data_IF_385104748373
#
_entry.id   IF_385104748373
#
_cell.length_a   1.000
_cell.length_b   1.000
_cell.length_c   1.000
_cell.angle_alpha   90.00
_cell.angle_beta   90.00
_cell.angle_gamma   90.00
#
_symmetry.space_group_name_H-M   'P 1'
#
loop_
_entity.id
_entity.type
_entity.pdbx_description
1 polymer ?
#
# COMPACT_ATOMS: atom_id res chain seq x y z
N UNK A 1 44.41 34.95 51.07
CA UNK A 1 42.88 35.50 51.09
C UNK A 1 42.89 34.25 49.71
N UNK A 2 41.97 33.12 49.19
CA UNK A 2 41.27 32.74 48.44
C UNK A 2 40.54 32.72 47.30
N UNK A 3 41.03 33.07 46.07
CA UNK A 3 40.04 32.82 44.41
C UNK A 3 40.08 31.76 44.44
N UNK A 4 39.05 31.11 44.46
CA UNK A 4 38.97 29.87 43.41
C UNK A 4 38.42 30.03 42.23
N UNK A 5 39.03 29.50 40.98
CA UNK A 5 38.80 29.01 39.88
C UNK A 5 37.56 28.10 39.67
N UNK A 6 36.78 28.35 39.75
CA UNK A 6 35.59 27.64 38.75
C UNK A 6 35.55 27.35 37.64
N UNK A 7 35.94 26.27 37.51
CA UNK A 7 36.28 25.37 35.82
C UNK A 7 34.27 24.60 35.82
N UNK A 8 34.03 25.61 34.74
CA UNK A 8 32.57 24.69 34.35
C UNK A 8 33.33 23.43 33.65
N UNK A 9 32.80 22.24 33.73
CA UNK A 9 32.51 21.18 33.16
C UNK A 9 31.28 20.68 32.86
N UNK A 10 31.44 20.97 31.08
CA UNK A 10 30.73 20.59 30.03
C UNK A 10 30.47 19.44 30.55
N UNK A 11 29.29 18.34 31.12
CA UNK A 11 28.65 17.24 31.00
C UNK A 11 28.07 16.72 29.89
N UNK A 12 28.60 16.16 28.19
CA UNK A 12 27.58 16.41 27.50
C UNK A 12 26.48 15.19 27.80
N UNK A 13 25.60 15.97 28.53
CA UNK A 13 24.56 14.42 28.41
C UNK A 13 24.10 14.19 26.80
N UNK A 14 24.36 12.70 26.39
CA UNK A 14 23.75 12.67 25.40
C UNK A 14 22.04 12.21 25.78
N UNK A 15 20.97 13.61 25.24
CA UNK A 15 19.83 13.31 24.65
C UNK A 15 20.04 12.10 24.14
N UNK A 16 19.33 10.54 24.71
CA UNK A 16 18.59 9.64 24.21
C UNK A 16 17.23 10.21 24.22
N UNK A 17 16.61 10.71 22.86
CA UNK A 17 15.38 11.21 22.64
C UNK A 17 14.90 9.82 23.18
N UNK A 18 13.29 9.97 23.82
CA UNK A 18 12.23 9.01 24.12
C UNK A 18 11.84 8.99 22.57
N UNK A 19 12.44 7.41 21.96
CA UNK A 19 11.88 7.79 20.51
C UNK A 19 12.17 6.48 19.99
N UNK A 20 12.21 5.31 20.41
CA UNK A 20 12.29 3.69 19.97
C UNK A 20 10.86 3.45 20.74
N UNK A 21 10.00 3.78 19.75
CA UNK A 21 8.55 2.79 20.12
C UNK A 21 9.37 1.27 20.26
N UNK A 22 9.10 0.46 21.11
CA UNK A 22 8.94 -0.56 21.29
C UNK A 22 7.94 -1.33 20.46
N UNK A 23 7.41 -0.99 19.64
CA UNK A 23 6.50 -1.19 18.81
C UNK A 23 6.21 -2.82 18.43
N UNK A 24 5.55 -3.42 19.10
CA UNK A 24 4.81 -5.00 18.86
C UNK A 24 6.05 -5.84 18.19
N UNK A 25 7.15 -6.07 18.79
CA UNK A 25 7.43 -7.02 18.19
C UNK A 25 6.99 -8.63 18.10
N UNK A 26 5.81 -8.69 17.17
CA UNK A 26 4.83 -10.26 17.00
C UNK A 26 5.87 -11.17 17.07
N UNK A 27 6.85 -11.09 16.32
CA UNK A 27 7.78 -12.06 15.82
C UNK A 27 8.49 -12.62 17.09
N UNK A 28 8.98 -11.67 17.98
CA UNK A 28 9.17 -12.06 19.57
C UNK A 28 9.63 -13.24 19.64
N UNK A 29 10.68 -13.79 20.21
CA UNK A 29 10.63 -15.44 20.76
C UNK A 29 9.60 -15.41 21.93
N UNK A 30 8.93 -16.74 21.86
CA UNK A 30 7.98 -16.95 23.40
C UNK A 30 8.69 -17.06 24.02
N UNK A 31 8.21 -16.33 25.42
CA UNK A 31 8.69 -16.79 26.65
C UNK A 31 8.08 -18.31 27.71
N UNK A 32 8.37 -18.71 28.76
CA UNK A 32 7.98 -19.83 29.13
C UNK A 32 6.69 -20.19 29.20
N UNK A 33 6.19 -19.17 30.00
CA UNK A 33 4.48 -18.91 29.82
C UNK A 33 3.69 -18.94 28.93
N UNK A 34 4.29 -18.43 27.77
CA UNK A 34 3.79 -18.72 26.91
C UNK A 34 3.84 -19.99 26.13
N UNK A 35 5.17 -20.55 26.18
CA UNK A 35 5.18 -21.99 25.82
C UNK A 35 4.36 -22.81 26.44
N UNK A 36 4.38 -22.73 28.07
CA UNK A 36 3.34 -23.76 28.51
C UNK A 36 1.95 -23.80 28.68
N UNK A 37 1.32 -22.09 27.85
CA UNK A 37 -0.31 -22.59 27.04
C UNK A 37 -0.31 -22.91 26.57
N UNK A 38 0.40 -23.20 25.55
CA UNK A 38 0.37 -24.66 24.44
C UNK A 38 -0.47 -25.84 24.95
N UNK A 39 0.23 -25.70 26.04
CA UNK A 39 -0.34 -27.22 26.78
C UNK A 39 -1.25 -26.99 27.99
N UNK A 40 -2.31 -26.16 27.92
CA UNK A 40 -3.28 -25.82 28.79
C UNK A 40 -3.61 -27.16 30.06
N UNK A 41 -3.73 -26.94 31.19
CA UNK A 41 -4.75 -27.71 32.04
C UNK A 41 -6.20 -27.76 32.15
N UNK A 42 -6.74 -28.46 32.32
CA UNK A 42 -8.40 -28.05 32.65
C UNK A 42 -8.40 -27.26 34.21
N UNK A 43 -7.99 -27.18 34.25
CA UNK A 43 -8.23 -25.54 35.68
C UNK A 43 -7.86 -23.97 34.84
N UNK A 44 -6.65 -24.53 33.67
CA UNK A 44 -6.48 -23.37 33.22
C UNK A 44 -7.64 -22.94 32.52
N UNK A 45 -8.24 -23.64 31.73
CA UNK A 45 -9.76 -23.42 31.20
C UNK A 45 -10.60 -23.21 31.96
N UNK A 46 -10.96 -23.83 32.76
CA UNK A 46 -12.00 -23.53 33.23
C UNK A 46 -12.16 -22.12 33.91
N UNK A 47 -10.69 -21.34 34.76
CA UNK A 47 -10.32 -20.09 34.96
C UNK A 47 -10.19 -19.07 33.82
N UNK A 48 -9.93 -19.84 32.85
CA UNK A 48 -9.86 -18.92 31.44
C UNK A 48 -11.31 -18.61 31.21
N UNK A 49 -12.55 -19.63 31.28
CA UNK A 49 -14.00 -19.52 30.87
C UNK A 49 -15.01 -18.99 31.88
N UNK A 50 -14.56 -18.83 33.00
CA UNK A 50 -14.73 -18.01 34.56
C UNK A 50 -14.63 -16.82 34.13
N UNK A 51 -13.42 -16.21 33.55
CA UNK A 51 -12.96 -15.03 33.02
C UNK A 51 -13.67 -14.20 31.72
N UNK A 52 -13.85 -15.10 30.99
CA UNK A 52 -14.47 -14.71 30.16
C UNK A 52 -15.65 -14.50 29.57
N UNK A 53 -16.61 -15.49 30.47
CA UNK A 53 -18.26 -15.10 30.74
C UNK A 53 -18.13 -13.86 31.67
N UNK A 54 -16.95 -13.42 32.13
CA UNK A 54 -17.42 -12.20 33.51
C UNK A 54 -17.45 -10.95 32.51
N UNK A 55 -16.60 -10.49 31.71
CA UNK A 55 -15.57 -9.69 30.47
C UNK A 55 -15.44 -9.71 29.79
N UNK A 56 -15.81 -10.76 29.08
CA UNK A 56 -15.55 -10.75 27.25
C UNK A 56 -17.50 -11.16 26.50
N UNK A 57 -17.75 -11.99 26.91
CA UNK A 57 -18.84 -12.86 26.23
C UNK A 57 -19.98 -12.04 26.08
N UNK A 58 -20.38 -10.73 26.46
CA UNK A 58 -21.14 -9.73 25.72
C UNK A 58 -20.37 -9.18 24.54
N UNK A 59 -19.18 -9.30 24.28
CA UNK A 59 -19.44 -9.13 22.54
C UNK A 59 -18.51 -9.67 22.00
N UNK A 60 -18.14 -10.60 22.43
CA UNK A 60 -17.40 -12.02 21.75
C UNK A 60 -17.95 -13.01 21.54
N UNK A 61 -18.86 -13.02 22.32
CA UNK A 61 -19.85 -14.75 22.42
C UNK A 61 -19.03 -15.59 23.64
N UNK A 62 -19.76 -16.09 24.05
CA UNK A 62 -18.59 -17.00 24.87
C UNK A 62 -18.14 -18.54 24.48
N UNK A 63 -18.95 -18.75 23.43
CA UNK A 63 -17.85 -19.63 22.26
C UNK A 63 -16.86 -19.23 20.80
N UNK A 64 -16.71 -17.72 21.58
CA UNK A 64 -15.95 -17.14 20.81
C UNK A 64 -16.55 -16.06 19.49
N UNK A 65 -17.90 -16.53 19.12
CA UNK A 65 -18.52 -16.28 18.16
C UNK A 65 -19.16 -14.75 18.30
N UNK A 66 -18.42 -13.67 17.85
CA UNK A 66 -19.19 -12.08 17.76
C UNK A 66 -20.16 -12.36 17.21
N UNK A 67 -21.73 -11.44 17.70
CA UNK A 67 -22.73 -11.31 17.24
C UNK A 67 -22.62 -9.87 16.77
N UNK A 68 -21.76 -8.81 17.08
CA UNK A 68 -21.35 -7.67 16.70
C UNK A 68 -20.68 -7.17 15.16
N UNK A 69 -21.10 -6.84 14.22
CA UNK A 69 -20.45 -6.50 13.17
C UNK A 69 -19.43 -5.33 13.54
N UNK A 70 -17.81 -6.01 12.78
CA UNK A 70 -16.77 -5.13 13.31
C UNK A 70 -15.91 -5.29 14.11
N UNK A 71 -16.66 -6.56 14.80
CA UNK A 71 -15.70 -7.39 16.25
C UNK A 71 -15.19 -8.61 16.23
N UNK A 72 -14.25 -9.30 16.86
CA UNK A 72 -13.53 -10.28 15.96
C UNK A 72 -14.33 -11.75 16.92
N UNK A 73 -14.40 -12.94 15.43
CA UNK A 73 -14.15 -13.97 16.11
C UNK A 73 -12.92 -14.10 17.32
N UNK A 74 -13.16 -15.02 18.17
CA UNK A 74 -11.95 -15.33 18.91
C UNK A 74 -12.27 -16.98 18.85
N UNK A 75 -12.98 -17.76 18.74
CA UNK A 75 -12.91 -19.19 19.13
C UNK A 75 -12.05 -19.41 18.42
N UNK A 76 -10.98 -20.69 18.28
CA UNK A 76 -9.99 -21.34 17.62
C UNK A 76 -8.85 -20.13 16.98
N UNK A 77 -8.67 -18.94 17.87
CA UNK A 77 -7.68 -18.24 17.40
C UNK A 77 -6.87 -18.65 18.41
N UNK A 78 -5.40 -17.84 18.00
CA UNK A 78 -3.75 -18.66 18.46
C UNK A 78 -3.75 -18.07 19.91
N UNK A 79 -3.29 -18.63 20.82
CA UNK A 79 -3.36 -18.50 22.38
C UNK A 79 -2.40 -17.64 22.53
N UNK A 80 -1.11 -17.36 22.06
CA UNK A 80 -0.14 -16.96 22.22
C UNK A 80 -0.53 -15.34 21.41
N UNK A 81 -1.05 -15.29 20.18
CA UNK A 81 -1.47 -13.97 19.60
C UNK A 81 -2.61 -13.50 20.86
N UNK A 82 -3.57 -14.09 21.09
CA UNK A 82 -4.59 -12.98 22.20
C UNK A 82 -4.28 -12.79 23.02
N UNK A 83 -3.29 -13.42 23.73
CA UNK A 83 -2.51 -12.91 25.13
C UNK A 83 -2.01 -11.80 24.45
N UNK A 84 -0.83 -11.17 23.77
CA UNK A 84 -0.20 -10.43 23.35
C UNK A 84 -0.98 -9.14 23.14
N UNK A 85 -2.15 -9.66 22.39
CA UNK A 85 -2.98 -8.28 21.80
C UNK A 85 -3.61 -7.70 22.81
N UNK A 86 -4.24 -8.64 24.02
CA UNK A 86 -4.49 -8.11 25.15
C UNK A 86 -3.77 -7.52 25.88
N UNK A 87 -2.39 -8.07 25.95
CA UNK A 87 -1.47 -6.96 26.47
C UNK A 87 -1.13 -5.90 25.53
N UNK A 88 -1.25 -5.33 24.69
CA UNK A 88 -0.83 -4.40 24.08
C UNK A 88 -2.19 -3.52 24.33
N UNK A 89 -3.21 -4.05 24.24
CA UNK A 89 -4.63 -3.03 24.62
C UNK A 89 -4.45 -2.91 26.23
N UNK A 90 -3.98 -3.18 26.93
CA UNK A 90 -3.59 -3.15 28.32
C UNK A 90 -2.52 -1.96 28.76
N UNK A 91 -1.77 -1.95 27.42
CA UNK A 91 -0.44 -0.98 27.38
C UNK A 91 -0.65 0.45 26.54
N UNK A 92 -2.03 0.30 26.04
CA UNK A 92 -1.92 1.56 25.27
C UNK A 92 -1.61 1.33 24.08
N UNK A 93 -0.83 0.66 23.44
CA UNK A 93 -0.14 -0.05 22.25
C UNK A 93 -0.83 0.18 20.99
N UNK A 94 -1.96 -0.68 21.42
CA UNK A 94 -3.72 -0.51 20.24
C UNK A 94 -4.36 0.25 20.68
N UNK A 95 -4.68 1.18 20.10
CA UNK A 95 -5.46 2.12 20.43
C UNK A 95 -7.06 1.80 20.26
N UNK A 96 -8.10 1.09 21.44
CA UNK A 96 -9.04 0.86 21.50
C UNK A 96 -9.89 1.06 23.48
N UNK A 97 -10.17 2.10 23.29
CA UNK A 97 -11.14 2.23 24.84
C UNK A 97 -11.55 1.31 25.35
N UNK A 98 -12.98 0.53 24.60
CA UNK A 98 -13.62 -0.67 24.71
C UNK A 98 -12.55 -1.92 25.44
N UNK A 99 -11.86 -2.37 24.45
CA UNK A 99 -11.13 -3.26 24.61
C UNK A 99 -10.13 -2.94 25.89
N UNK A 100 -8.95 -1.96 26.13
CA UNK A 100 -8.61 -1.85 27.38
C UNK A 100 -9.47 -1.31 28.69
N UNK A 101 -10.75 -0.86 28.87
CA UNK A 101 -11.31 -0.86 29.93
C UNK A 101 -11.82 -2.68 29.93
N UNK A 102 -11.93 -3.39 29.11
CA UNK A 102 -12.07 -4.69 29.28
C UNK A 102 -11.24 -5.31 30.12
N UNK A 103 -9.51 -5.35 29.67
CA UNK A 103 -8.68 -5.95 30.03
C UNK A 103 -7.41 -5.13 30.96
N UNK A 104 -7.81 -3.81 31.50
CA UNK A 104 -7.03 -2.89 32.46
C UNK A 104 -6.88 -3.47 33.61
N UNK A 105 -7.82 -4.38 34.60
CA UNK A 105 -7.79 -5.17 35.49
C UNK A 105 -7.60 -6.11 35.65
N UNK A 106 -7.46 -7.08 34.48
CA UNK A 106 -6.38 -8.32 34.26
C UNK A 106 -5.35 -8.28 34.67
N UNK A 107 -4.79 -9.32 35.53
CA UNK A 107 -3.00 -9.43 35.23
C UNK A 107 -2.90 -10.46 34.58
N UNK A 108 -1.30 -10.77 34.39
CA UNK A 108 -1.01 -11.70 32.84
C UNK A 108 -1.44 -12.48 33.28
N UNK A 109 -1.56 -13.30 34.55
CA UNK A 109 -2.43 -14.87 34.16
C UNK A 109 -3.60 -14.91 34.03
N UNK A 110 -4.16 -13.83 34.61
CA UNK A 110 -5.74 -14.18 34.02
C UNK A 110 -6.31 -13.84 32.54
N UNK A 111 -4.78 -12.84 32.13
CA UNK A 111 -5.38 -12.70 30.16
C UNK A 111 -4.75 -13.69 29.62
N UNK A 112 -3.66 -14.57 30.20
CA UNK A 112 -2.71 -16.18 29.27
C UNK A 112 -4.78 -16.78 29.42
N UNK A 113 -4.64 -17.20 30.68
CA UNK A 113 -6.13 -18.13 30.74
C UNK A 113 -7.18 -17.65 30.11
N UNK A 114 -7.69 -16.61 29.83
CA UNK A 114 -8.56 -15.91 28.98
C UNK A 114 -8.26 -16.04 27.50
N UNK A 115 -7.23 -16.25 27.20
CA UNK A 115 -5.81 -16.69 25.80
C UNK A 115 -6.45 -18.30 25.36
N UNK A 116 -6.22 -18.59 26.53
CA UNK A 116 -5.86 -20.43 26.15
C UNK A 116 -7.15 -20.73 26.28
N UNK A 117 -8.63 -20.18 26.75
CA UNK A 117 -10.21 -20.42 26.70
C UNK A 117 -10.51 -20.39 25.28
N UNK A 118 -10.29 -19.06 24.82
CA UNK A 118 -11.18 -18.51 23.50
C UNK A 118 -10.44 -20.20 22.43
N UNK A 119 -8.91 -19.75 22.59
CA UNK A 119 -8.14 -20.69 21.90
C UNK A 119 -8.49 -22.01 21.43
N UNK A 120 -8.94 -22.42 22.65
CA UNK A 120 -9.53 -24.25 22.84
C UNK A 120 -11.05 -24.03 21.85
N UNK A 121 -11.61 -22.93 21.82
CA UNK A 121 -12.99 -23.17 21.48
C UNK A 121 -12.97 -23.66 19.95
N UNK A 122 -13.72 -24.24 19.13
CA UNK A 122 -13.91 -24.61 17.79
C UNK A 122 -14.41 -23.24 17.02
N UNK A 123 -13.68 -23.12 16.08
CA UNK A 123 -13.63 -21.94 15.69
C UNK A 123 -15.01 -21.66 14.44
N UNK A 124 -14.74 -20.37 14.53
CA UNK A 124 -16.20 -19.98 13.82
C UNK A 124 -16.74 -21.18 12.35
N UNK A 125 -17.28 -21.84 12.12
CA UNK A 125 -17.67 -22.21 10.92
C UNK A 125 -18.39 -21.37 10.68
N UNK A 126 -17.93 -20.56 9.57
CA UNK A 126 -19.21 -19.86 8.39
C UNK A 126 -19.92 -20.96 7.74
N UNK A 127 -21.24 -20.69 8.63
CA UNK A 127 -22.43 -21.50 8.33
C UNK A 127 -22.37 -20.45 6.49
N UNK A 128 -22.42 -20.95 5.48
CA UNK A 128 -23.03 -19.85 4.38
C UNK A 128 -24.11 -18.90 5.01
N UNK A 129 -23.55 -17.53 5.21
CA UNK A 129 -23.94 -16.66 5.39
C UNK A 129 -25.23 -16.33 4.60
N UNK A 130 -26.68 -16.13 5.23
CA UNK A 130 -27.49 -15.66 3.84
C UNK A 130 -27.58 -15.18 3.13
N UNK A 131 -26.35 -14.26 2.65
CA UNK A 131 -25.48 -13.52 1.47
C UNK A 131 -25.18 -14.47 0.93
N UNK A 132 -24.70 -15.87 0.81
CA UNK A 132 -23.60 -17.21 0.37
C UNK A 132 -23.74 -17.25 -1.09
N UNK A 133 -24.67 -16.97 -1.82
CA UNK A 133 -24.99 -16.36 -3.19
C UNK A 133 -24.39 -16.24 -3.81
N UNK A 134 -23.34 -15.08 -2.98
CA UNK A 134 -22.82 -14.22 -3.85
C UNK A 134 -21.34 -14.81 -4.38
N UNK A 135 -20.97 -14.84 -5.19
CA UNK A 135 -19.51 -15.77 -5.99
C UNK A 135 -18.94 -15.28 -5.03
N UNK A 136 -17.51 -16.07 -4.77
CA UNK A 136 -16.15 -14.98 -4.24
C UNK A 136 -15.50 -14.03 -6.05
N UNK A 137 -15.40 -13.76 -5.41
CA UNK A 137 -14.70 -12.61 -5.79
C UNK A 137 -13.60 -13.03 -6.63
N UNK A 138 -13.37 -12.48 -8.32
CA UNK A 138 -12.63 -13.44 -9.19
C UNK A 138 -11.13 -13.31 -8.87
N UNK A 139 -10.31 -14.14 -8.46
CA UNK A 139 -8.91 -13.93 -7.57
C UNK A 139 -7.88 -13.60 -9.10
N UNK A 140 -7.98 -14.30 -10.01
CA UNK A 140 -6.92 -14.04 -10.88
C UNK A 140 -7.40 -12.86 -11.91
N UNK A 141 -8.17 -12.12 -11.43
CA UNK A 141 -8.90 -10.89 -12.58
C UNK A 141 -7.68 -9.63 -12.75
N UNK A 142 -7.43 -9.75 -13.69
CA UNK A 142 -6.59 -8.30 -14.16
C UNK A 142 -6.76 -7.24 -13.42
N UNK A 143 -5.74 -6.62 -12.52
CA UNK A 143 -5.98 -5.19 -11.80
C UNK A 143 -6.35 -4.25 -12.53
N UNK A 144 -5.47 -4.58 -13.74
CA UNK A 144 -5.89 -3.08 -15.08
C UNK A 144 -7.26 -3.31 -16.02
N UNK A 145 -7.88 -4.17 -15.46
CA UNK A 145 -9.12 -4.53 -16.80
C UNK A 145 -9.92 -3.13 -16.64
N UNK A 146 -10.51 -3.02 -15.51
CA UNK A 146 -11.38 -1.95 -15.58
C UNK A 146 -10.64 -0.92 -16.06
N UNK A 147 -9.52 -0.19 -15.85
CA UNK A 147 -8.62 0.62 -16.36
C UNK A 147 -8.58 0.66 -18.02
N UNK A 148 -8.06 -0.24 -18.26
CA UNK A 148 -8.15 -0.85 -20.08
C UNK A 148 -9.13 0.06 -20.91
N UNK A 149 -10.39 -0.72 -20.26
CA UNK A 149 -12.07 -0.11 -20.97
C UNK A 149 -11.64 1.19 -20.59
N UNK A 150 -11.37 1.50 -19.28
CA UNK A 150 -11.64 3.28 -19.04
C UNK A 150 -10.53 4.26 -19.93
N UNK A 151 -9.46 3.36 -20.91
CA UNK A 151 -8.37 4.19 -21.51
C UNK A 151 -8.88 4.29 -23.28
N UNK A 152 -9.99 3.15 -23.19
CA UNK A 152 -10.26 3.41 -24.59
C UNK A 152 -10.28 4.53 -24.93
N UNK A 153 -10.92 5.34 -24.43
CA UNK A 153 -11.79 6.61 -25.34
C UNK A 153 -10.07 7.53 -25.56
N UNK A 154 -9.47 7.13 -25.10
CA UNK A 154 -7.84 7.75 -25.32
C UNK A 154 -6.98 7.21 -26.43
N UNK A 155 -8.04 5.96 -26.83
CA UNK A 155 -6.83 5.27 -27.89
C UNK A 155 -6.77 5.89 -29.12
N UNK A 156 -7.98 6.41 -29.20
CA UNK A 156 -8.02 7.09 -30.87
C UNK A 156 -7.04 8.57 -31.16
N UNK A 157 -6.80 9.19 -29.92
CA UNK A 157 -5.50 10.07 -29.93
C UNK A 157 -4.21 9.38 -30.03
N UNK A 158 -4.08 8.72 -28.74
CA UNK A 158 -2.71 8.64 -28.25
C UNK A 158 -2.48 7.36 -28.67
N UNK A 159 -3.06 6.30 -29.35
CA UNK A 159 -2.67 4.91 -29.55
C UNK A 159 -3.43 4.30 -28.49
N UNK A 160 -3.85 2.90 -28.46
CA UNK A 160 -4.42 2.17 -27.52
C UNK A 160 -3.30 1.63 -26.36
N UNK A 161 -2.12 1.41 -27.01
CA UNK A 161 -0.60 1.30 -25.69
C UNK A 161 -0.42 2.67 -25.11
N UNK A 162 -1.01 4.22 -25.59
CA UNK A 162 -0.23 5.10 -25.55
C UNK A 162 0.46 5.86 -26.14
N UNK A 163 1.33 4.65 -27.43
CA UNK A 163 2.52 5.67 -28.67
C UNK A 163 1.16 5.84 -29.58
N UNK A 164 1.44 6.97 -29.66
CA UNK A 164 0.46 7.82 -30.37
C UNK A 164 1.30 7.58 -31.79
N UNK A 165 0.35 7.41 -32.96
CA UNK A 165 0.74 7.63 -34.49
C UNK A 165 0.09 9.15 -35.30
N UNK A 166 -0.69 9.89 -34.09
CA UNK A 166 -1.35 11.22 -34.81
C UNK A 166 -0.18 12.45 -34.26
N UNK A 167 0.12 13.07 -35.69
CA UNK A 167 0.81 14.08 -35.27
C UNK A 167 0.60 15.13 -33.98
N UNK A 168 1.61 15.76 -33.69
CA UNK A 168 1.38 16.50 -32.20
C UNK A 168 0.25 16.28 -31.20
N UNK A 169 0.36 15.02 -31.11
CA UNK A 169 -0.61 14.12 -30.01
C UNK A 169 0.72 13.55 -29.54
N UNK A 170 0.46 13.85 -28.13
CA UNK A 170 1.70 13.13 -27.24
C UNK A 170 1.56 11.70 -26.78
N UNK A 171 2.71 10.99 -26.61
CA UNK A 171 2.80 9.64 -26.06
C UNK A 171 2.84 9.58 -24.56
N UNK A 172 1.72 8.79 -24.05
CA UNK A 172 1.44 8.56 -22.73
C UNK A 172 2.62 8.00 -22.03
N UNK A 173 3.05 6.78 -22.70
CA UNK A 173 3.96 5.33 -22.21
C UNK A 173 5.20 6.47 -21.97
N UNK A 174 6.32 5.97 -21.12
CA UNK A 174 7.57 6.44 -20.50
C UNK A 174 7.38 7.35 -19.70
N UNK A 175 5.95 8.36 -19.42
CA UNK A 175 5.91 9.00 -18.21
C UNK A 175 6.03 8.58 -16.95
N UNK A 176 6.53 9.27 -16.31
CA UNK A 176 5.98 8.38 -14.72
C UNK A 176 4.51 8.63 -14.62
N UNK A 177 3.95 7.48 -13.35
CA UNK A 177 2.65 7.74 -12.81
C UNK A 177 2.17 9.05 -12.65
N UNK A 178 3.28 9.06 -11.00
CA UNK A 178 2.74 11.04 -11.04
C UNK A 178 2.58 12.15 -11.65
N UNK A 179 3.58 12.29 -12.59
CA UNK A 179 3.46 13.41 -13.14
C UNK A 179 2.46 12.88 -14.30
N UNK A 180 2.11 11.77 -14.34
CA UNK A 180 0.61 11.71 -15.86
C UNK A 180 -0.41 12.20 -14.51
N UNK A 181 -0.49 12.17 -13.51
CA UNK A 181 -1.74 12.29 -12.51
C UNK A 181 -1.41 13.62 -12.38
N UNK A 182 -0.55 14.57 -11.99
CA UNK A 182 -0.45 15.92 -12.03
C UNK A 182 -1.00 16.80 -13.50
N UNK A 183 -0.48 15.86 -14.54
CA UNK A 183 -0.81 16.35 -15.94
C UNK A 183 -2.02 16.49 -16.49
N UNK A 184 -3.14 15.02 -15.60
CA UNK A 184 -4.22 15.40 -15.91
C UNK A 184 -5.37 16.16 -15.04
N UNK A 185 -4.51 16.04 -13.46
CA UNK A 185 -5.14 17.52 -12.64
C UNK A 185 -5.09 18.47 -12.92
N UNK A 186 -3.88 18.94 -13.65
CA UNK A 186 -3.88 20.49 -14.57
C UNK A 186 -4.74 20.67 -15.70
N UNK A 187 -5.01 19.56 -16.30
CA UNK A 187 -6.18 20.20 -17.61
C UNK A 187 -7.38 19.84 -16.56
N UNK A 188 -7.76 19.68 -15.38
CA UNK A 188 -8.79 19.23 -14.67
C UNK A 188 -9.10 20.90 -14.21
N UNK A 189 -8.55 21.51 -13.42
CA UNK A 189 -8.13 22.77 -12.97
C UNK A 189 -8.43 23.28 -13.81
N UNK A 190 -7.44 23.35 -14.66
CA UNK A 190 -7.22 24.39 -16.12
C UNK A 190 -5.78 24.99 -16.01
N UNK A 191 -5.19 24.81 -14.88
CA UNK A 191 -3.58 25.40 -15.27
C UNK A 191 -3.07 24.99 -16.37
N UNK A 192 -3.47 23.67 -16.72
CA UNK A 192 -2.82 23.35 -18.31
C UNK A 192 -3.93 23.79 -19.11
N UNK A 193 -3.86 24.63 -19.92
CA UNK A 193 -5.14 24.92 -21.00
C UNK A 193 -4.73 24.24 -22.29
N UNK A 194 -6.10 23.22 -22.14
CA UNK A 194 -6.49 22.38 -23.47
C UNK A 194 -8.02 21.85 -23.29
N UNK A 195 -9.03 22.27 -24.26
CA UNK A 195 -10.26 22.35 -23.78
C UNK A 195 -10.96 20.80 -24.06
N UNK A 196 -10.21 20.44 -25.22
CA UNK A 196 -10.79 18.61 -25.03
C UNK A 196 -10.39 18.14 -23.97
N UNK A 197 -8.33 17.88 -23.57
CA UNK A 197 -8.58 17.27 -22.88
C UNK A 197 -9.18 18.08 -21.39
N UNK A 198 -9.31 18.72 -21.30
CA UNK A 198 -10.25 19.40 -19.84
C UNK A 198 -11.45 18.23 -20.01
N UNK A 199 -12.17 18.15 -21.43
CA UNK A 199 -13.54 17.48 -21.38
C UNK A 199 -13.37 16.36 -20.97
N UNK A 200 -12.42 15.66 -21.53
CA UNK A 200 -12.32 14.07 -21.61
C UNK A 200 -11.51 14.05 -19.82
N UNK A 201 -10.90 14.57 -19.48
CA UNK A 201 -10.51 14.09 -18.25
C UNK A 201 -11.26 14.33 -16.86
N UNK A 202 -12.22 15.66 -17.23
CA UNK A 202 -12.98 16.77 -15.54
C UNK A 202 -14.12 15.51 -15.14
N UNK A 203 -14.19 14.43 -15.85
CA UNK A 203 -15.36 13.73 -14.94
C UNK A 203 -14.41 12.43 -14.03
N UNK A 204 -12.99 12.17 -14.31
CA UNK A 204 -12.29 11.02 -13.53
C UNK A 204 -11.66 11.43 -12.29
N UNK A 205 -12.46 10.54 -11.59
CA UNK A 205 -11.94 10.69 -10.00
C UNK A 205 -9.85 10.20 -9.95
N UNK A 206 -9.86 10.78 -8.96
CA UNK A 206 -8.12 10.43 -8.43
C UNK A 206 -8.11 9.15 -8.65
N UNK A 207 -8.76 8.03 -7.91
CA UNK A 207 -8.43 6.72 -8.74
C UNK A 207 -8.46 6.24 -9.84
N UNK A 208 -9.02 6.91 -10.78
CA UNK A 208 -9.14 6.25 -12.01
C UNK A 208 -7.66 6.73 -12.41
N UNK A 209 -7.58 8.32 -12.30
CA UNK A 209 -6.39 8.86 -12.49
C UNK A 209 -4.82 8.11 -12.40
N UNK A 210 -4.93 7.86 -11.47
CA UNK A 210 -3.98 6.53 -10.96
C UNK A 210 -3.27 5.62 -11.60
N UNK A 211 -4.87 4.59 -11.97
CA UNK A 211 -4.25 3.32 -12.76
C UNK A 211 -4.26 3.75 -13.86
N UNK A 212 -5.03 4.58 -14.55
CA UNK A 212 -4.63 5.01 -15.75
C UNK A 212 -2.93 5.21 -16.15
N UNK A 213 -2.71 6.11 -15.49
CA UNK A 213 -0.99 6.58 -15.17
C UNK A 213 -0.13 5.37 -14.83
N UNK A 214 -0.62 4.16 -14.30
CA UNK A 214 0.13 2.83 -13.96
C UNK A 214 -0.13 2.45 -14.92
N UNK A 215 -1.00 2.27 -15.89
CA UNK A 215 -1.74 1.58 -16.77
C UNK A 215 -0.99 2.22 -18.01
N UNK A 216 -0.43 3.20 -18.57
CA UNK A 216 0.28 3.58 -19.62
C UNK A 216 1.79 3.59 -19.00
N UNK A 217 2.39 3.34 -17.54
CA UNK A 217 3.86 3.75 -17.49
C UNK A 217 4.31 1.91 -17.75
N UNK A 218 3.14 0.97 -17.54
CA UNK A 218 3.73 -0.36 -17.88
C UNK A 218 3.76 -0.63 -19.30
N UNK A 219 3.64 0.10 -20.19
CA UNK A 219 3.11 0.01 -22.10
C UNK A 219 4.87 0.16 -22.10
N UNK A 220 5.37 -0.99 -23.28
CA UNK A 220 6.32 -0.93 -23.85
C UNK A 220 6.83 0.16 -24.22
N UNK A 221 7.40 1.53 -24.83
CA UNK A 221 7.53 2.72 -24.61
C UNK A 221 7.98 2.48 -26.55
N UNK A 222 7.42 3.29 -27.18
CA UNK A 222 7.96 3.81 -28.50
C UNK A 222 8.16 5.03 -28.74
N UNK A 223 9.47 5.19 -29.40
CA UNK A 223 9.39 6.61 -30.18
C UNK A 223 8.95 6.68 -31.12
N UNK A 224 8.21 8.46 -31.29
CA UNK A 224 7.31 9.03 -32.36
C UNK A 224 8.03 8.59 -34.14
N UNK A 225 7.08 8.66 -34.71
CA UNK A 225 7.92 8.43 -35.79
C UNK A 225 7.63 10.18 -36.40
N UNK A 226 7.18 11.12 -35.80
CA UNK A 226 7.44 12.67 -35.82
C UNK A 226 8.64 13.42 -35.45
N UNK A 227 9.77 13.13 -36.20
CA UNK A 227 11.00 13.67 -35.53
C UNK A 227 11.24 15.00 -36.05
N UNK A 228 10.36 16.00 -36.56
CA UNK A 228 10.73 17.29 -35.91
C UNK A 228 11.99 17.58 -37.79
N UNK A 229 11.52 19.22 -37.61
CA UNK A 229 11.60 19.91 -39.03
C UNK A 229 13.24 20.40 -38.94
N UNK A 230 13.63 20.29 -37.18
CA UNK A 230 14.93 21.22 -36.76
C UNK A 230 16.37 20.37 -36.84
N UNK A 231 17.53 21.07 -36.45
CA UNK A 231 18.81 20.50 -36.35
C UNK A 231 18.89 19.56 -35.16
N UNK A 232 19.06 18.23 -35.47
CA UNK A 232 19.03 17.49 -34.16
C UNK A 232 20.51 17.54 -33.18
N UNK A 233 21.43 18.26 -34.15
CA UNK A 233 22.87 18.34 -33.70
C UNK A 233 23.01 19.49 -32.98
N UNK A 234 22.60 21.21 -33.38
CA UNK A 234 22.14 21.92 -32.71
C UNK A 234 21.14 21.36 -31.11
N UNK A 235 20.34 20.61 -31.54
CA UNK A 235 19.24 20.46 -30.19
C UNK A 235 20.22 19.51 -29.25
N UNK A 236 20.60 19.07 -29.72
CA UNK A 236 22.09 18.22 -28.59
C UNK A 236 22.32 19.15 -27.61
N UNK A 237 23.19 20.14 -28.40
CA UNK A 237 23.75 20.91 -27.95
C UNK A 237 23.11 22.03 -27.09
N UNK A 238 21.65 22.49 -27.58
CA UNK A 238 20.95 22.95 -26.33
C UNK A 238 20.17 22.80 -25.40
N UNK A 239 20.08 21.05 -25.43
CA UNK A 239 20.21 20.19 -24.51
C UNK A 239 20.55 20.38 -23.35
N UNK A 240 22.10 20.70 -23.11
CA UNK A 240 22.79 20.35 -21.91
C UNK A 240 22.76 21.27 -21.11
N UNK A 241 21.66 22.38 -21.23
CA UNK A 241 21.06 23.35 -20.54
C UNK A 241 19.93 22.82 -19.57
N UNK A 242 19.08 21.45 -20.51
CA UNK A 242 18.07 20.78 -20.08
C UNK A 242 18.05 19.56 -18.80
N UNK A 243 19.67 19.19 -19.76
CA UNK A 243 19.82 17.75 -18.71
C UNK A 243 19.98 17.54 -17.56
N UNK A 244 20.16 18.86 -16.69
CA UNK A 244 19.76 18.95 -15.07
C UNK A 244 18.32 18.38 -14.75
N UNK A 245 17.70 18.43 -15.07
CA UNK A 245 16.58 18.20 -14.70
C UNK A 245 15.26 17.12 -15.55
N UNK A 246 15.75 16.66 -17.16
CA UNK A 246 15.26 15.98 -17.67
C UNK A 246 16.16 14.97 -18.20
N UNK A 247 17.49 14.82 -17.53
CA UNK A 247 18.48 13.82 -18.60
C UNK A 247 18.88 14.35 -19.66
N UNK A 248 20.10 14.01 -20.10
CA UNK A 248 20.77 14.15 -20.96
C UNK A 248 20.25 13.81 -22.23
N UNK A 249 20.12 12.45 -22.32
CA UNK A 249 18.57 12.06 -23.04
C UNK A 249 17.40 12.14 -23.26
N UNK A 250 16.61 13.20 -21.95
CA UNK A 250 15.45 13.26 -22.05
C UNK A 250 14.40 12.10 -21.35
N UNK A 251 15.24 11.64 -21.15
CA UNK A 251 14.76 10.20 -19.89
C UNK A 251 15.57 11.00 -18.46
N UNK A 252 14.03 10.55 -17.22
CA UNK A 252 14.12 11.32 -16.05
C UNK A 252 13.27 9.90 -14.79
N UNK A 253 14.38 9.61 -14.11
CA UNK A 253 13.27 8.76 -12.77
C UNK A 253 12.32 9.47 -11.67
N UNK A 254 13.06 10.45 -11.77
CA UNK A 254 12.14 11.58 -10.84
C UNK A 254 10.55 11.80 -11.15
N UNK A 255 9.35 11.44 -9.89
CA UNK A 255 8.40 11.01 -10.21
C UNK A 255 7.24 12.31 -11.21
N UNK A 256 7.61 13.33 -10.87
CA UNK A 256 7.21 14.67 -11.16
C UNK A 256 7.91 15.51 -12.29
N UNK A 257 9.00 14.63 -12.78
CA UNK A 257 9.48 15.38 -14.08
C UNK A 257 8.85 14.69 -15.49
N UNK A 258 8.67 14.95 -16.64
CA UNK A 258 8.44 14.42 -17.52
C UNK A 258 9.63 13.84 -18.64
N UNK A 259 9.20 12.60 -18.68
CA UNK A 259 10.35 12.02 -20.09
C UNK A 259 10.14 12.90 -21.24
N UNK A 260 10.97 13.31 -21.75
CA UNK A 260 11.14 14.05 -23.05
C UNK A 260 11.43 13.00 -24.08
N UNK A 261 11.73 12.39 -23.98
CA UNK A 261 12.55 11.16 -24.95
C UNK A 261 11.31 10.57 -25.68
N UNK A 262 11.77 10.26 -27.29
CA UNK A 262 10.84 9.95 -28.01
C UNK A 262 9.33 10.81 -28.36
N UNK A 263 9.43 11.46 -27.41
CA UNK A 263 8.06 12.37 -27.75
C UNK A 263 7.60 12.98 -28.69
N UNK A 264 6.68 13.11 -29.40
CA UNK A 264 5.89 13.72 -30.92
C UNK A 264 6.57 15.78 -30.49
N UNK A 265 7.68 15.76 -31.97
CA UNK A 265 8.34 17.18 -32.17
C UNK A 265 7.63 18.36 -32.16
N UNK A 266 5.97 18.07 -32.69
CA UNK A 266 5.14 19.23 -33.01
C UNK A 266 4.51 19.71 -31.40
N UNK A 267 4.28 18.26 -30.60
CA UNK A 267 3.90 18.51 -28.96
C UNK A 267 4.97 18.86 -28.37
N UNK A 268 5.94 18.96 -28.32
CA UNK A 268 7.19 19.53 -27.99
C UNK A 268 7.42 20.91 -28.41
N UNK A 269 7.60 21.25 -29.31
CA UNK A 269 6.80 22.80 -29.88
C UNK A 269 5.89 23.39 -29.11
N UNK A 270 5.16 23.21 -29.29
CA UNK A 270 3.68 23.30 -28.60
C UNK A 270 3.72 23.71 -27.19
N UNK A 271 4.62 22.99 -26.85
CA UNK A 271 4.31 22.72 -25.25
C UNK A 271 5.81 23.71 -24.57
N UNK A 272 6.82 23.74 -25.10
CA UNK A 272 8.04 24.65 -24.90
C UNK A 272 7.31 25.80 -24.80
N UNK A 273 6.69 26.54 -26.46
CA UNK A 273 6.06 27.97 -26.45
C UNK A 273 5.30 28.34 -25.46
N UNK A 274 4.46 27.12 -25.04
CA UNK A 274 3.00 27.34 -24.12
C UNK A 274 3.93 27.57 -22.80
N UNK A 275 5.21 26.91 -22.26
CA UNK A 275 5.85 27.37 -21.38
C UNK A 275 6.59 28.91 -21.48
N UNK A 276 7.42 29.26 -22.33
CA UNK A 276 7.45 30.47 -22.43
C UNK A 276 6.91 31.57 -22.99
N UNK A 277 5.56 31.50 -23.52
CA UNK A 277 4.61 32.81 -23.40
C UNK A 277 3.80 32.68 -21.91
N UNK A 278 4.22 32.18 -20.80
CA UNK A 278 3.32 31.78 -19.91
C UNK A 278 2.21 31.45 -19.42
N UNK A 279 1.63 30.91 -20.57
CA UNK A 279 -0.20 30.30 -20.95
C UNK A 279 0.11 28.89 -20.89
N UNK A 280 1.52 28.05 -19.86
CA UNK A 280 1.20 27.09 -19.18
C UNK A 280 2.43 27.74 -17.89
N UNK A 281 1.59 27.74 -16.94
CA UNK A 281 2.12 28.09 -15.46
C UNK A 281 2.93 27.27 -15.16
N UNK A 282 4.40 26.91 -14.97
CA UNK A 282 4.86 26.16 -13.96
C UNK A 282 6.49 27.04 -14.20
N UNK A 283 6.91 27.89 -13.24
CA UNK A 283 7.58 28.93 -12.34
C UNK A 283 9.19 28.54 -13.38
N UNK A 284 9.63 26.92 -12.76
CA UNK A 284 10.88 26.42 -13.50
C UNK A 284 11.03 26.45 -14.93
N UNK A 285 9.86 25.80 -15.32
CA UNK A 285 10.02 25.93 -16.97
C UNK A 285 9.47 27.03 -17.82
N UNK A 286 8.75 28.22 -16.64
CA UNK A 286 8.98 28.91 -17.78
C UNK A 286 10.35 29.82 -18.04
N UNK A 287 10.67 29.87 -16.67
CA UNK A 287 12.14 30.46 -16.92
C UNK A 287 13.17 29.86 -17.55
N UNK A 288 13.59 28.61 -17.69
CA UNK A 288 14.15 27.68 -18.17
C UNK A 288 13.98 28.44 -19.84
N UNK A 289 12.59 28.51 -20.43
CA UNK A 289 12.55 28.48 -21.64
C UNK A 289 12.06 29.68 -21.87
N UNK A 290 12.39 31.20 -20.98
CA UNK A 290 12.47 32.55 -21.32
C UNK A 290 13.19 33.24 -22.08
N UNK A 291 14.39 32.66 -22.67
CA UNK A 291 15.61 32.70 -23.63
C UNK A 291 15.81 31.75 -24.87
N UNK A 292 15.11 31.11 -24.93
CA UNK A 292 15.37 30.05 -25.86
C UNK A 292 14.12 30.17 -27.19
N UNK A 293 14.84 30.85 -28.24
CA UNK A 293 14.64 31.28 -29.68
C UNK A 293 13.94 30.13 -30.69
N UNK A 294 12.60 30.31 -31.28
CA UNK A 294 12.38 29.32 -31.67
C UNK A 294 12.53 28.42 -32.75
N UNK A 295 14.29 29.15 -33.43
CA UNK A 295 15.01 27.85 -33.78
C UNK A 295 15.52 27.00 -32.76
N UNK A 296 15.86 27.38 -31.92
CA UNK A 296 16.54 26.27 -31.02
C UNK A 296 15.11 25.46 -30.21
N UNK A 297 13.75 26.00 -29.71
CA UNK A 297 12.74 25.26 -29.86
C UNK A 297 12.39 24.25 -30.89
N UNK A 298 12.67 24.69 -31.86
CA UNK A 298 12.37 22.87 -32.98
C UNK A 298 13.80 22.03 -33.27
N UNK A 299 14.92 22.96 -32.74
CA UNK A 299 16.25 21.75 -32.94
C UNK A 299 15.93 20.98 -31.56
N UNK A 300 15.59 21.55 -30.51
CA UNK A 300 15.39 20.95 -29.17
C UNK A 300 14.34 19.64 -29.05
N UNK A 301 12.86 20.08 -30.00
CA UNK A 301 11.87 19.43 -30.15
C UNK A 301 12.23 18.56 -30.83
N UNK A 302 13.22 18.42 -32.37
CA UNK A 302 13.73 17.43 -32.76
C UNK A 302 14.69 16.92 -32.70
N UNK A 303 15.55 16.94 -31.92
CA UNK A 303 16.53 16.11 -30.88
C UNK A 303 16.00 15.33 -29.55
N UNK A 304 14.86 15.53 -28.89
CA UNK A 304 14.28 14.56 -27.80
C UNK A 304 13.09 13.58 -28.86
N UNK A 305 12.79 14.12 -29.51
CA UNK A 305 11.83 13.42 -30.53
C UNK A 305 12.36 11.95 -31.14
N UNK A 306 13.98 12.24 -31.11
CA UNK A 306 14.78 11.11 -31.73
C UNK A 306 15.56 10.00 -30.60
N UNK A 307 15.21 10.50 -29.51
CA UNK A 307 15.75 9.60 -28.63
C UNK A 307 15.07 8.49 -28.00
N UNK A 308 15.64 7.62 -27.82
CA UNK A 308 14.78 6.11 -26.96
C UNK A 308 14.22 6.23 -25.80
N UNK A 309 12.89 6.76 -25.84
CA UNK A 309 12.26 6.45 -24.96
C UNK A 309 12.51 4.91 -23.94
N UNK A 310 12.69 5.70 -22.41
CA UNK A 310 12.91 3.99 -21.53
C UNK A 310 11.84 3.76 -20.56
N UNK A 311 11.66 2.31 -20.78
CA UNK A 311 10.45 1.71 -19.59
C UNK A 311 10.78 2.26 -18.07
N UNK A 312 9.36 2.70 -17.72
CA UNK A 312 9.38 3.05 -16.40
C UNK A 312 9.41 2.14 -15.56
N UNK A 313 10.83 1.86 -14.09
CA UNK A 313 10.45 0.73 -13.20
C UNK A 313 8.83 0.53 -12.18
N UNK A 314 8.05 0.83 -12.76
CA UNK A 314 6.88 0.48 -11.92
C UNK A 314 6.56 -0.81 -11.79
N UNK A 315 5.85 -1.29 -10.73
CA UNK A 315 5.50 -2.42 -10.13
C UNK A 315 4.03 -2.48 -10.54
N UNK A 316 3.65 -3.99 -11.20
CA UNK A 316 2.22 -4.32 -11.46
C UNK A 316 1.50 -4.50 -10.76
N UNK A 317 0.25 -4.07 -10.58
CA UNK A 317 -0.49 -4.42 -9.30
C UNK A 317 -0.60 -6.13 -9.78
N UNK A 318 -0.74 -6.35 -8.29
CA UNK A 318 -0.68 -7.94 -8.40
C UNK A 318 -2.52 -8.26 -8.22
N UNK A 319 -2.72 -9.59 -8.99
CA UNK A 319 -4.04 -10.03 -8.56
C UNK A 319 -4.42 -10.37 -7.16
N UNK A 320 -5.55 -10.60 -6.71
CA UNK A 320 -6.25 -11.29 -5.64
C UNK A 320 -5.34 -12.35 -5.14
N UNK A 321 -4.99 -13.66 -6.13
CA UNK A 321 -4.81 -14.89 -5.57
C UNK A 321 -2.87 -14.36 -5.32
N UNK A 322 -2.09 -13.43 -6.17
CA UNK A 322 -0.89 -13.19 -5.63
C UNK A 322 -0.88 -12.52 -4.11
N UNK A 323 -2.28 -11.68 -3.64
CA UNK A 323 -2.33 -11.22 -2.38
C UNK A 323 -2.39 -12.32 -1.31
N UNK A 324 -3.39 -13.13 -2.03
CA UNK A 324 -3.58 -14.03 -0.86
C UNK A 324 -2.37 -15.04 -0.85
N UNK A 325 -0.91 -15.47 -1.55
CA UNK A 325 -0.12 -16.09 -1.13
C UNK A 325 0.61 -15.68 -0.57
N UNK A 326 0.74 -14.11 -0.53
CA UNK A 326 1.77 -13.27 0.32
C UNK A 326 1.31 -13.12 1.54
N UNK A 327 0.08 -13.64 1.60
CA UNK A 327 -0.84 -12.95 2.89
C UNK A 327 -0.44 -14.43 3.98
N UNK A 328 -0.58 -15.55 3.31
CA UNK A 328 -0.67 -17.38 3.84
C UNK A 328 1.30 -16.96 3.74
N UNK A 329 2.05 -16.18 3.58
CA UNK A 329 3.15 -16.96 4.17
C UNK A 329 3.81 -16.41 5.30
N UNK A 330 2.76 -15.54 6.24
CA UNK A 330 2.94 -15.75 7.71
C UNK A 330 1.44 -16.12 8.46
N UNK A 331 0.35 -15.51 7.67
CA UNK A 331 -1.07 -16.07 8.37
C UNK A 331 -1.82 -18.04 7.62
N UNK A 332 -0.90 -18.56 7.15
CA UNK A 332 -0.80 -19.93 6.83
C UNK A 332 -1.41 -20.28 5.51
N UNK A 333 -1.60 -21.14 5.05
CA UNK A 333 -2.79 -21.83 4.34
C UNK A 333 -3.92 -21.28 3.96
N UNK A 334 -4.11 -20.97 3.31
CA UNK A 334 -6.06 -20.32 3.29
C UNK A 334 -6.42 -19.12 4.58
N UNK A 335 -5.47 -18.86 5.66
CA UNK A 335 -5.46 -17.82 6.35
C UNK A 335 -5.61 -18.54 7.85
N UNK A 336 -5.36 -20.16 7.78
CA UNK A 336 -4.89 -21.12 8.84
C UNK A 336 -3.02 -21.22 9.11
N UNK A 337 -2.51 -19.97 10.47
CA UNK A 337 -1.36 -20.04 10.56
C UNK A 337 -0.98 -21.20 11.67
N UNK A 338 -0.04 -21.89 11.86
CA UNK A 338 0.23 -22.78 12.77
C UNK A 338 1.07 -22.24 14.05
N UNK A 339 1.58 -21.31 13.42
CA UNK A 339 2.76 -20.04 14.36
C UNK A 339 1.10 -19.63 15.31
N UNK A 340 1.60 -20.64 16.78
CA UNK A 340 1.29 -19.73 17.67
C UNK A 340 0.99 -17.76 18.07
N UNK A 341 1.87 -17.39 17.45
CA UNK A 341 1.94 -15.77 17.57
C UNK A 341 1.31 -14.83 16.16
N UNK A 342 0.67 -15.88 15.23
CA UNK A 342 0.33 -15.47 13.73
C UNK A 342 -1.16 -15.34 13.84
N UNK A 343 -2.03 -14.56 13.84
CA UNK A 343 -3.23 -14.68 13.89
C UNK A 343 -3.89 -15.59 12.46
N UNK A 344 -4.70 -16.61 12.63
CA UNK A 344 -5.70 -17.18 11.90
C UNK A 344 -6.72 -16.04 11.26
N UNK A 345 -6.44 -16.13 10.43
CA UNK A 345 -8.00 -15.34 9.28
C UNK A 345 -8.64 -16.00 8.74
N UNK A 346 -8.81 -17.25 8.76
CA UNK A 346 -10.18 -18.43 8.06
C UNK A 346 -11.32 -17.98 9.36
N UNK A 347 -12.40 -17.96 8.64
CA UNK A 347 -13.74 -17.57 9.35
C UNK A 347 -14.26 -16.58 9.97
N UNK A 348 -12.78 -15.37 9.95
CA UNK A 348 -13.22 -14.17 10.92
C UNK A 348 -14.44 -13.81 10.08
N UNK A 349 -14.90 -12.69 10.96
CA UNK A 349 -15.86 -11.53 10.87
C UNK A 349 -15.25 -10.74 9.25
N UNK A 350 -16.42 -10.51 8.20
CA UNK A 350 -15.96 -9.78 6.92
C UNK A 350 -15.81 -8.59 6.99
N UNK A 351 -16.88 -7.75 8.08
CA UNK A 351 -16.43 -6.60 8.69
C UNK A 351 -15.24 -6.37 9.42
N UNK A 352 -15.43 -7.43 10.06
CA UNK A 352 -14.11 -6.83 10.87
C UNK A 352 -12.75 -6.77 10.18
N UNK A 353 -12.48 -8.03 9.26
CA UNK A 353 -11.58 -7.86 8.37
C UNK A 353 -11.13 -6.86 7.63
N UNK A 354 -12.38 -6.25 6.57
CA UNK A 354 -12.06 -5.00 5.74
C UNK A 354 -12.10 -4.09 6.65
N UNK A 355 -12.45 -3.17 7.83
CA UNK A 355 -11.98 -2.29 9.11
C UNK A 355 -10.48 -2.43 9.36
N UNK A 356 -9.99 -3.60 9.71
CA UNK A 356 -8.06 -3.83 10.04
C UNK A 356 -7.76 -3.49 8.84
N UNK A 357 -8.03 -3.98 7.52
CA UNK A 357 -7.12 -3.43 6.54
C UNK A 357 -7.12 -2.67 5.90
N UNK A 358 -8.28 -1.83 6.05
CA UNK A 358 -8.76 -0.54 6.04
C UNK A 358 -7.33 0.55 7.14
N UNK A 359 -7.82 0.08 8.26
CA UNK A 359 -6.98 1.06 9.47
C UNK A 359 -5.59 0.34 9.13
N UNK A 360 -5.23 -0.64 8.80
CA UNK A 360 -3.43 -0.58 9.05
C UNK A 360 -3.09 -0.44 7.00
N UNK A 361 -3.78 -0.11 6.22
CA UNK A 361 -3.90 0.74 5.21
C UNK A 361 -3.31 2.20 5.33
N UNK A 362 -4.36 2.80 5.81
CA UNK A 362 -4.02 4.40 6.49
C UNK A 362 -3.22 4.60 7.57
N UNK A 363 -2.52 2.93 8.21
CA UNK A 363 -1.64 3.69 9.42
C UNK A 363 -2.27 3.74 10.86
N UNK A 364 -3.80 4.09 10.96
CA UNK A 364 -4.71 4.19 11.82
C UNK A 364 -4.29 3.06 12.92
N UNK A 365 -4.04 1.71 11.81
CA UNK A 365 -3.50 0.96 13.61
C UNK A 365 -2.20 0.91 13.35
N UNK A 366 -1.55 0.98 14.25
CA UNK A 366 -0.01 0.33 14.67
C UNK A 366 0.25 -1.08 14.44
N UNK A 367 0.98 -1.56 13.30
CA UNK A 367 1.84 -2.45 13.15
C UNK A 367 2.43 -2.33 11.52
N UNK A 368 3.72 -2.22 11.81
CA UNK A 368 5.01 -2.03 10.92
C UNK A 368 4.89 -2.82 9.28
N UNK A 369 4.59 -4.27 9.65
CA UNK A 369 4.80 -5.10 9.47
C UNK A 369 3.11 -5.34 7.95
N UNK A 370 2.36 -5.19 8.80
CA UNK A 370 0.69 -5.02 8.71
C UNK A 370 0.71 -3.88 7.70
N UNK A 371 1.36 -2.28 7.72
CA UNK A 371 1.01 -1.76 7.43
C UNK A 371 1.58 -1.91 5.53
N UNK A 372 3.06 -2.35 5.66
CA UNK A 372 3.84 -2.27 4.74
C UNK A 372 2.40 -3.42 3.27
N UNK A 373 2.13 -4.44 4.50
CA UNK A 373 1.35 -5.48 3.37
C UNK A 373 0.44 -4.81 2.88
N UNK A 374 -0.82 -4.23 3.37
CA UNK A 374 -1.87 -3.26 3.44
C UNK A 374 -2.02 -1.87 2.54
N UNK A 375 -0.58 -0.67 2.88
CA UNK A 375 -0.76 0.23 2.27
C UNK A 375 -0.70 0.30 0.59
N UNK A 376 -0.40 -0.93 0.00
CA UNK A 376 -0.23 -1.24 -1.19
C UNK A 376 -1.23 -1.78 -1.88
N UNK A 377 -2.80 -1.80 -0.81
CA UNK A 377 -3.80 -2.66 -1.24
C UNK A 377 -4.71 -1.37 -1.80
N UNK A 378 -4.83 -1.85 -3.07
CA UNK A 378 -6.29 -0.79 -3.73
C UNK A 378 -7.37 -1.65 -2.95
N UNK A 379 -8.57 -0.43 -2.60
CA UNK A 379 -9.67 -0.95 -2.03
C UNK A 379 -10.33 -1.83 -2.48
N UNK A 380 -10.14 -2.47 -3.83
CA UNK A 380 -10.49 -3.55 -4.36
C UNK A 380 -10.16 -4.75 -3.28
N UNK A 381 -8.64 -5.21 -3.64
CA UNK A 381 -7.86 -6.15 -3.13
C UNK A 381 -8.49 -6.09 -1.19
N UNK A 382 -8.72 -5.35 -1.04
CA UNK A 382 -8.92 -4.84 0.52
C UNK A 382 -10.56 -6.03 1.07
N UNK A 383 -11.52 -5.25 -0.29
CA UNK A 383 -12.63 -6.16 -0.52
C UNK A 383 -12.91 -7.35 -0.20
N UNK A 384 -11.73 -7.65 -1.34
CA UNK A 384 -11.77 -9.26 -2.33
C UNK A 384 -11.06 -10.16 -0.95
N UNK A 385 -9.95 -9.63 0.04
CA UNK A 385 -9.45 -9.86 0.77
C UNK A 385 -9.77 -10.79 1.93
N UNK A 386 -11.08 -10.03 2.14
CA UNK A 386 -11.59 -9.65 3.33
C UNK A 386 -12.62 -10.71 3.05
N UNK A 387 -13.31 -10.57 2.40
CA UNK A 387 -14.55 -12.09 1.84
C UNK A 387 -14.16 -12.91 1.39
N UNK A 388 -12.72 -13.12 0.83
CA UNK A 388 -11.74 -14.42 0.53
C UNK A 388 -11.96 -15.45 1.99
N UNK A 389 -10.90 -14.47 2.98
CA UNK A 389 -10.73 -14.82 3.78
C UNK A 389 -11.78 -14.74 5.18
N UNK A 390 -12.90 -14.43 5.31
CA UNK A 390 -14.03 -15.08 5.94
C UNK A 390 -14.85 -16.48 5.29
N UNK A 391 -14.55 -16.98 4.40
CA UNK A 391 -15.70 -17.64 3.70
C UNK A 391 -14.21 -19.08 3.71
N UNK A 392 -13.37 -18.99 4.23
CA UNK A 392 -12.11 -19.74 4.27
C UNK A 392 -12.73 -21.07 5.41
N UNK A 393 -12.35 -22.26 5.21
CA UNK A 393 -12.90 -23.10 6.51
C UNK A 393 -11.95 -22.74 7.47
N UNK A 394 -11.63 -22.16 8.85
CA UNK A 394 -11.29 -22.30 9.67
C UNK A 394 -11.09 -23.33 10.39
N UNK A 395 -9.49 -23.78 10.89
CA UNK A 395 -9.00 -25.14 11.21
C UNK A 395 -8.53 -25.05 12.88
N UNK A 396 -8.93 -25.69 13.58
CA UNK A 396 -8.31 -25.48 15.01
C UNK A 396 -6.76 -26.53 14.95
N UNK A 397 -6.33 -26.04 16.10
CA UNK A 397 -4.62 -26.85 15.97
C UNK A 397 -4.56 -27.28 17.29
N UNK A 398 -3.85 -28.29 17.49
CA UNK A 398 -3.28 -28.69 18.38
C UNK A 398 -2.04 -28.83 18.56
N UNK A 399 -1.21 -28.13 19.69
CA UNK A 399 -0.10 -28.51 20.14
C UNK A 399 0.67 -29.72 20.36
N UNK A 400 1.54 -30.60 19.94
CA UNK A 400 1.87 -31.44 21.08
C UNK A 400 3.61 -31.52 21.12
N UNK A 401 4.01 -31.62 21.71
CA UNK A 401 5.58 -31.48 22.43
C UNK A 401 6.06 -32.97 21.29
N UNK A 402 7.15 -32.50 20.62
CA UNK A 402 7.72 -33.96 20.43
C UNK A 402 8.82 -34.35 20.83
N UNK A 403 8.84 -35.35 21.67
CA UNK A 403 9.73 -36.45 22.34
C UNK A 403 11.53 -35.96 21.36
N UNK A 404 12.17 -35.21 22.52
CA UNK A 404 13.18 -35.30 21.74
C UNK A 404 14.31 -36.48 21.32
N UNK A 405 14.87 -36.26 20.48
CA UNK A 405 15.48 -37.64 19.89
C UNK A 405 16.64 -37.84 21.01
N UNK A 406 16.38 -38.78 21.84
CA UNK A 406 18.11 -38.80 22.30
C UNK A 406 18.86 -38.67 21.49
N UNK A 407 19.99 -38.17 21.22
CA UNK A 407 21.65 -37.69 20.64
C UNK A 407 22.10 -38.86 20.97
N UNK A 408 22.11 -40.10 20.34
CA UNK A 408 22.80 -41.48 20.95
C UNK A 408 24.22 -41.17 20.46
#
# INVERSE_FOLDING_TARGET
MIRSLAGFMFATFLLVGPGTSLAQDTSAPMSAAERAALFPSHADLQQGRALAEKSCATCHGLDGISASEHQPHLGGQRTVYLYRKMLAYQRGERPDETMRNAVMFLDSDALLKTAIYYASLAPHRSAADPGGDRPLPPLNEDPLKATRAATSGCASCHGETGNSTMPAMPNLTAQHPDYFVAAMQAYQDGSRPNSMMRMLVGSLDATTLANMGLFYALQAPARTAAAGDGDAEAGRIAAEACANCHGADGNVDVPDMPTLAGQDAAYLVSAMQAYRNGQRPHEPMNNAMAEVGDVDIQNLATFYAQQTPRARRVRKPLTTAEWIERCNRCHGPQGNSTDPRMAALAGQNEAYLLKVLGEYASDERDNRIMHAMSEPLGRMNIDRLAAYYARQEPRSIVYVDLPCEDNE
#
